data_IF_590352852669
#
_entry.id   IF_590352852669
#
_cell.length_a   1.000
_cell.length_b   1.000
_cell.length_c   1.000
_cell.angle_alpha   90.00
_cell.angle_beta   90.00
_cell.angle_gamma   90.00
#
_symmetry.space_group_name_H-M   'P 1'
#
loop_
_entity.id
_entity.type
_entity.pdbx_description
1 polymer ?
#
# COMPACT_ATOMS: atom_id res chain seq x y z
N UNK A 1 -3.33 -5.64 -23.69
CA UNK A 1 -3.32 -6.37 -22.28
C UNK A 1 -1.80 -6.52 -22.20
N UNK A 2 -0.94 -6.50 -23.16
CA UNK A 2 0.95 -6.02 -22.72
C UNK A 2 0.99 -5.09 -21.52
N UNK A 3 0.50 -4.01 -21.95
CA UNK A 3 0.87 -2.77 -21.44
C UNK A 3 0.18 -3.20 -19.76
N UNK A 4 -1.31 -3.15 -19.67
CA UNK A 4 -1.17 -3.97 -18.13
C UNK A 4 -0.96 -4.69 -17.34
N UNK A 5 -0.49 -5.67 -17.73
CA UNK A 5 0.36 -6.57 -17.03
C UNK A 5 1.70 -5.56 -16.62
N UNK A 6 2.13 -5.51 -17.87
CA UNK A 6 3.82 -4.33 -17.29
C UNK A 6 3.48 -3.17 -16.19
N UNK A 7 2.12 -2.65 -16.58
CA UNK A 7 1.79 -1.75 -15.15
C UNK A 7 1.53 -2.39 -14.02
N UNK A 8 0.85 -3.29 -14.33
CA UNK A 8 0.51 -3.87 -13.05
C UNK A 8 1.98 -4.43 -11.92
N UNK A 9 2.83 -4.95 -12.72
CA UNK A 9 4.20 -5.72 -12.42
C UNK A 9 5.16 -4.24 -11.59
N UNK A 10 4.75 -3.17 -12.46
CA UNK A 10 5.42 -2.03 -12.27
C UNK A 10 5.06 -1.87 -10.73
N UNK A 11 3.45 -1.69 -10.70
CA UNK A 11 3.13 -1.34 -9.53
C UNK A 11 3.62 -2.67 -8.02
N UNK A 12 3.53 -3.89 -8.58
CA UNK A 12 3.87 -4.48 -7.47
C UNK A 12 5.02 -4.25 -6.94
N UNK A 13 6.32 -3.74 -7.84
CA UNK A 13 7.78 -3.49 -7.91
C UNK A 13 7.99 -2.82 -7.01
N UNK A 14 7.64 -1.49 -7.36
CA UNK A 14 7.17 -0.45 -6.37
C UNK A 14 7.49 -0.57 -5.02
N UNK A 15 6.29 -1.01 -4.95
CA UNK A 15 5.64 -1.90 -3.32
C UNK A 15 6.54 -2.64 -3.08
N UNK A 16 7.11 -3.83 -3.61
CA UNK A 16 7.98 -4.64 -2.91
C UNK A 16 9.44 -3.68 -2.45
N UNK A 17 9.71 -2.95 -3.10
CA UNK A 17 10.79 -2.18 -3.58
C UNK A 17 10.92 -0.97 -2.02
N UNK A 18 9.53 -0.69 -1.93
CA UNK A 18 9.60 0.46 -0.89
C UNK A 18 9.30 -1.02 0.68
N UNK A 19 8.51 -1.83 0.64
CA UNK A 19 8.74 -2.68 1.51
C UNK A 19 9.85 -2.72 2.02
N UNK A 20 10.85 -3.58 1.14
CA UNK A 20 11.95 -4.05 1.16
C UNK A 20 13.28 -3.18 2.01
N UNK A 21 13.04 -2.04 1.21
CA UNK A 21 14.08 -0.92 2.45
C UNK A 21 13.08 -0.68 3.55
N UNK A 22 11.91 -0.98 3.79
CA UNK A 22 10.92 -0.78 5.21
C UNK A 22 11.81 -2.32 6.18
N UNK A 23 11.37 -3.15 5.48
CA UNK A 23 11.77 -4.00 6.05
C UNK A 23 13.47 -4.53 6.76
N UNK A 24 14.25 -3.98 5.93
CA UNK A 24 15.21 -4.18 6.00
C UNK A 24 15.78 -3.03 6.82
N UNK A 25 15.67 -1.09 6.83
CA UNK A 25 15.92 -0.76 8.31
C UNK A 25 15.12 -1.02 9.26
N UNK A 26 13.72 -1.56 9.54
CA UNK A 26 13.30 -2.24 10.86
C UNK A 26 13.66 -3.28 11.30
N UNK A 27 14.77 -4.21 10.47
CA UNK A 27 15.23 -5.67 10.99
C UNK A 27 16.19 -5.51 12.15
N UNK A 28 16.53 -4.81 12.70
CA UNK A 28 17.09 -4.22 14.27
C UNK A 28 16.59 -3.71 15.05
N UNK A 29 15.19 -3.95 14.79
CA UNK A 29 14.10 -3.09 15.46
C UNK A 29 13.78 -3.88 16.51
N UNK A 30 13.23 -3.82 18.07
CA UNK A 30 12.71 -5.11 18.41
C UNK A 30 11.34 -5.85 17.55
N UNK A 31 11.17 -7.10 18.06
CA UNK A 31 10.56 -8.22 16.93
C UNK A 31 9.06 -7.48 17.02
N UNK A 32 8.63 -6.82 18.08
CA UNK A 32 6.89 -6.40 18.40
C UNK A 32 7.06 -4.86 17.68
N UNK A 33 8.06 -4.06 16.79
CA UNK A 33 7.47 -3.15 16.28
C UNK A 33 7.08 -3.14 14.70
N UNK A 34 7.39 -4.45 13.85
CA UNK A 34 7.77 -4.31 12.54
C UNK A 34 6.06 -4.20 11.97
N UNK A 35 5.91 -2.92 11.58
CA UNK A 35 4.46 -2.42 11.44
C UNK A 35 4.10 -2.59 9.95
N UNK A 36 4.58 -3.05 9.10
CA UNK A 36 4.08 -3.62 7.74
C UNK A 36 5.20 -4.45 7.16
N UNK A 37 4.95 -5.21 6.94
CA UNK A 37 6.01 -6.31 6.27
C UNK A 37 6.06 -5.83 5.03
N UNK A 38 6.75 -6.68 3.79
CA UNK A 38 7.25 -5.88 2.17
C UNK A 38 5.99 -6.71 1.36
N UNK A 39 5.07 -7.58 1.73
CA UNK A 39 4.20 -8.41 1.33
C UNK A 39 2.89 -7.15 1.38
N UNK A 40 2.72 -6.59 2.24
CA UNK A 40 1.99 -5.52 2.44
C UNK A 40 2.07 -4.49 1.31
N UNK A 41 3.07 -3.93 1.49
CA UNK A 41 3.54 -2.90 0.49
C UNK A 41 3.69 -3.13 -1.17
N UNK A 42 3.95 -4.31 -1.41
CA UNK A 42 3.93 -4.74 -2.92
C UNK A 42 2.15 -4.93 -3.04
N UNK A 43 1.50 -5.70 -2.09
CA UNK A 43 -0.19 -5.91 -2.20
C UNK A 43 -0.19 -4.53 -2.26
N UNK A 44 -0.53 -3.40 -1.83
CA UNK A 44 -0.43 -2.14 -1.28
C UNK A 44 -0.83 -1.48 -3.09
N UNK A 45 0.14 -1.56 -3.71
CA UNK A 45 0.61 -0.90 -5.25
C UNK A 45 -0.01 -1.35 -5.81
N UNK A 46 0.10 -2.84 -6.09
CA UNK A 46 -0.80 -3.86 -7.10
C UNK A 46 -2.27 -3.69 -6.88
N UNK A 47 -2.86 -3.27 -5.94
CA UNK A 47 -4.01 -3.24 -5.70
C UNK A 47 -4.59 -1.79 -6.12
N UNK A 48 -3.91 -0.81 -5.89
CA UNK A 48 -4.01 0.51 -6.18
C UNK A 48 -4.20 0.73 -7.72
N UNK A 49 -3.28 -0.30 -9.06
CA UNK A 49 -3.04 -0.73 -10.52
C UNK A 49 -4.40 -1.11 -10.32
N UNK A 50 -4.77 -2.48 -9.77
CA UNK A 50 -6.28 -3.26 -10.07
C UNK A 50 -7.08 -1.91 -9.69
N UNK A 51 -7.58 -1.27 -8.84
CA UNK A 51 -8.22 -0.36 -8.91
C UNK A 51 -8.58 0.58 -10.11
N UNK A 52 -7.37 1.04 -10.44
CA UNK A 52 -7.65 2.32 -11.88
C UNK A 52 -7.62 1.55 -12.86
N UNK A 53 -7.14 0.49 -12.75
CA UNK A 53 -7.60 -0.68 -13.98
C UNK A 53 -9.10 -1.13 -14.05
N UNK A 54 -9.58 -0.72 -12.88
CA UNK A 54 -11.43 -0.92 -12.51
C UNK A 54 -11.68 -0.17 -12.97
N UNK A 55 -11.63 0.91 -12.30
CA UNK A 55 -11.98 2.21 -12.67
C UNK A 55 -11.85 2.98 -14.36
N UNK A 56 -11.10 2.95 -15.00
CA UNK A 56 -10.91 2.61 -16.53
C UNK A 56 -12.24 1.67 -17.13
N UNK A 57 -11.64 0.54 -17.00
CA UNK A 57 -12.97 -0.32 -17.35
C UNK A 57 -14.31 -0.28 -17.30
N UNK A 58 -14.69 0.41 -16.00
CA UNK A 58 -16.07 0.81 -15.92
C UNK A 58 -16.31 2.19 -16.25
N UNK A 59 -15.55 2.95 -16.58
CA UNK A 59 -15.56 4.63 -16.17
C UNK A 59 -16.11 5.28 -15.85
N UNK A 60 -15.69 5.00 -14.48
CA UNK A 60 -16.29 5.57 -13.38
C UNK A 60 -15.04 5.93 -12.46
N UNK A 61 -14.43 6.87 -12.63
CA UNK A 61 -14.04 7.56 -11.78
C UNK A 61 -14.11 7.21 -9.97
N UNK A 62 -15.40 7.33 -9.43
CA UNK A 62 -15.82 6.94 -8.41
C UNK A 62 -15.15 5.81 -8.03
N UNK A 63 -14.95 4.67 -8.76
CA UNK A 63 -14.64 2.66 -7.99
C UNK A 63 -13.10 3.52 -7.56
N UNK A 64 -12.19 4.41 -8.28
CA UNK A 64 -10.87 5.04 -7.66
C UNK A 64 -11.09 5.76 -6.31
N UNK A 65 -11.67 6.95 -6.61
CA UNK A 65 -11.67 7.47 -5.48
C UNK A 65 -12.36 6.00 -4.03
N UNK A 66 -13.47 5.63 -4.57
CA UNK A 66 -13.70 5.04 -3.21
C UNK A 66 -12.73 3.65 -2.82
N UNK A 67 -11.85 3.22 -4.04
CA UNK A 67 -11.01 2.43 -3.79
C UNK A 67 -9.83 2.99 -2.79
N UNK A 68 -9.47 3.92 -3.24
CA UNK A 68 -8.49 4.83 -2.14
C UNK A 68 -9.12 4.71 -0.65
N UNK A 69 -10.37 5.62 -0.82
CA UNK A 69 -11.00 6.03 0.79
C UNK A 69 -10.82 4.97 1.39
N UNK A 70 -11.72 3.89 0.83
CA UNK A 70 -11.73 2.49 1.50
C UNK A 70 -10.21 1.54 1.97
N UNK A 71 -9.19 2.08 1.29
CA UNK A 71 -7.76 1.51 1.69
C UNK A 71 -7.53 2.15 2.86
N UNK A 72 -7.70 3.49 2.44
CA UNK A 72 -6.76 4.47 3.66
C UNK A 72 -7.72 4.62 4.71
N UNK A 73 -8.63 4.09 4.89
CA UNK A 73 -9.43 3.68 5.74
C UNK A 73 -9.25 2.77 6.86
N UNK A 74 -9.45 1.56 6.06
CA UNK A 74 -8.88 0.23 6.59
C UNK A 74 -7.51 0.26 6.68
N UNK A 75 -6.59 0.88 5.89
CA UNK A 75 -5.16 1.08 6.87
C UNK A 75 -4.50 1.66 7.92
N UNK A 76 -5.42 2.52 7.71
CA UNK A 76 -5.29 3.84 8.85
C UNK A 76 -5.64 3.19 10.37
N UNK A 77 -6.71 2.20 10.17
CA UNK A 77 -7.47 1.59 11.26
C UNK A 77 -6.74 0.50 11.69
N UNK A 78 -6.17 -0.42 10.93
CA UNK A 78 -5.53 -1.31 11.55
C UNK A 78 -4.16 -0.53 11.95
N UNK A 79 -3.45 0.08 10.98
CA UNK A 79 -2.15 0.73 11.83
C UNK A 79 -2.50 1.79 12.59
N UNK A 80 -3.78 2.54 13.02
CA UNK A 80 -4.04 2.52 14.93
C UNK A 80 -4.20 1.55 15.51
N UNK A 81 -5.09 0.11 15.79
CA UNK A 81 -4.89 -0.66 16.74
C UNK A 81 -3.77 -1.42 17.19
N UNK A 82 -2.59 -1.50 15.76
CA UNK A 82 -1.37 -1.48 16.18
C UNK A 82 -0.54 -0.94 16.81
N UNK A 83 -0.51 0.33 16.56
CA UNK A 83 0.09 1.76 17.09
C UNK A 83 -0.44 1.71 18.83
N UNK A 84 -2.22 1.46 19.05
CA UNK A 84 -2.27 1.28 20.22
C UNK A 84 -1.67 -0.16 21.01
N UNK A 85 -1.30 -1.03 20.62
CA UNK A 85 -0.69 -2.58 21.09
C UNK A 85 0.57 -2.28 21.58
N UNK A 86 1.55 -1.12 20.71
CA UNK A 86 2.71 -1.32 20.41
C UNK A 86 3.60 -0.01 20.84
N UNK A 87 2.65 1.14 21.25
CA UNK A 87 2.99 1.97 21.88
C UNK A 87 3.91 3.10 20.71
N UNK A 88 3.83 2.64 19.52
CA UNK A 88 4.57 3.13 18.37
C UNK A 88 3.40 4.09 17.71
N UNK A 89 3.92 5.22 17.65
CA UNK A 89 2.45 6.40 16.70
C UNK A 89 3.50 7.18 15.48
N UNK A 90 3.75 5.92 14.25
CA UNK A 90 4.72 6.18 13.16
C UNK A 90 3.28 6.58 12.30
N UNK A 91 2.86 7.67 11.91
CA UNK A 91 2.21 8.20 10.72
C UNK A 91 3.10 7.52 9.25
N UNK A 92 4.14 7.93 9.11
CA UNK A 92 4.70 7.20 7.99
C UNK A 92 4.73 5.93 7.55
N UNK A 93 3.97 5.28 7.95
CA UNK A 93 3.67 3.73 7.52
C UNK A 93 2.57 3.97 7.05
N UNK A 94 1.51 4.78 7.01
CA UNK A 94 0.02 5.01 6.79
C UNK A 94 0.61 5.76 5.60
N UNK A 95 1.38 6.81 5.29
CA UNK A 95 1.64 7.93 4.44
C UNK A 95 2.29 7.13 3.09
N UNK A 96 3.35 5.96 3.42
CA UNK A 96 3.77 5.53 2.66
C UNK A 96 2.75 4.24 1.86
N UNK A 97 1.80 3.39 2.90
CA UNK A 97 1.16 2.87 2.45
C UNK A 97 0.19 3.44 0.70
N UNK A 98 0.03 4.61 1.42
CA UNK A 98 -1.09 5.34 0.76
C UNK A 98 -0.23 5.89 -0.68
N UNK A 99 1.23 6.55 -0.80
CA UNK A 99 1.76 6.35 -1.67
C UNK A 99 1.99 5.28 -2.77
N UNK A 100 2.30 4.33 -2.42
CA UNK A 100 2.18 3.38 -3.10
C UNK A 100 0.60 2.77 -3.57
N UNK A 101 -0.11 2.75 -3.02
CA UNK A 101 -1.61 2.85 -3.28
C UNK A 101 -1.44 4.03 -4.67
N UNK A 102 -1.32 4.80 -4.69
CA UNK A 102 -1.49 6.18 -5.99
C UNK A 102 -0.37 5.73 -6.67
N UNK A 103 0.72 5.35 -6.49
CA UNK A 103 1.59 5.12 -7.21
C UNK A 103 1.58 4.08 -8.28
N UNK A 104 1.02 3.07 -7.66
CA UNK A 104 0.12 1.72 -8.53
C UNK A 104 -0.83 2.24 -9.68
N UNK A 105 -1.64 3.42 -9.07
CA UNK A 105 -3.02 3.78 -9.98
C UNK A 105 -2.74 4.65 -10.82
N UNK A 106 -1.21 4.99 -11.16
CA UNK A 106 -0.51 5.57 -12.17
C UNK A 106 -0.42 4.89 -13.31
#
# INVERSE_FOLDING_TARGET
MDTLIARLGVALAIGLLVGLERGWRERDAPDRSRTAGIRTFGIAGLLGGLVAALADALNAISVLVAGFLAFAGIFAWYKAREAAHDEDFSVTTVIAGLAIFTLGAL
#
